data_IF_406293958352
#
_entry.id   IF_406293958352
#
_cell.length_a   1.000
_cell.length_b   1.000
_cell.length_c   1.000
_cell.angle_alpha   90.00
_cell.angle_beta   90.00
_cell.angle_gamma   90.00
#
_symmetry.space_group_name_H-M   'P 1'
#
loop_
_entity.id
_entity.type
_entity.pdbx_description
1 polymer ?
#
# COMPACT_ATOMS: atom_id res chain seq x y z
N UNK A 1 -35.31 36.00 57.88
CA UNK A 1 -34.79 35.57 59.29
C UNK A 1 -34.12 33.92 59.30
N UNK A 2 -32.77 34.15 59.35
CA UNK A 2 -32.09 34.53 59.44
C UNK A 2 -30.29 33.88 59.30
N UNK A 3 -29.98 34.10 58.60
CA UNK A 3 -28.19 34.49 58.29
C UNK A 3 -27.45 34.31 58.73
N UNK A 4 -26.22 34.19 58.62
CA UNK A 4 -24.50 34.64 58.77
C UNK A 4 -23.91 33.28 58.43
N UNK A 5 -22.48 33.01 57.94
CA UNK A 5 -21.70 33.70 57.15
C UNK A 5 -20.18 33.84 57.55
N UNK A 6 -19.47 33.19 56.49
CA UNK A 6 -18.13 33.50 56.56
C UNK A 6 -17.31 32.89 55.16
N UNK A 7 -17.04 33.31 54.35
CA UNK A 7 -15.86 34.69 53.81
C UNK A 7 -14.22 33.36 53.93
N UNK A 8 -13.39 33.32 53.09
CA UNK A 8 -12.84 34.14 52.06
C UNK A 8 -11.58 33.57 51.53
N UNK A 9 -11.13 33.99 50.66
CA UNK A 9 -9.44 33.76 49.95
C UNK A 9 -8.70 33.07 49.25
N UNK A 10 -8.49 33.85 48.38
CA UNK A 10 -7.39 33.09 47.06
C UNK A 10 -6.10 33.74 47.65
N UNK A 11 -4.76 33.21 47.57
CA UNK A 11 -4.21 33.82 46.03
C UNK A 11 -3.32 32.43 45.27
N UNK A 12 -2.98 32.75 44.54
CA UNK A 12 -1.94 33.81 43.49
C UNK A 12 -1.84 33.57 42.70
N UNK A 13 -1.73 34.78 41.67
CA UNK A 13 -1.39 35.03 40.22
C UNK A 13 0.59 34.70 40.29
N UNK A 14 0.72 34.40 38.80
CA UNK A 14 2.19 34.85 38.40
C UNK A 14 2.57 33.77 37.33
N UNK A 15 2.69 34.45 36.26
CA UNK A 15 3.10 33.76 35.06
C UNK A 15 3.02 33.79 33.43
N UNK A 16 2.00 34.62 33.26
CA UNK A 16 1.68 35.00 32.06
C UNK A 16 2.55 36.53 31.68
N UNK A 17 3.56 36.15 31.37
CA UNK A 17 4.20 37.40 30.44
C UNK A 17 5.47 37.23 29.81
N UNK A 18 5.76 36.67 28.72
CA UNK A 18 6.99 36.80 27.86
C UNK A 18 6.98 36.39 26.62
N UNK A 19 6.01 37.30 26.01
CA UNK A 19 5.68 37.41 24.36
C UNK A 19 6.38 38.86 24.01
N UNK A 20 7.88 38.52 22.51
CA UNK A 20 7.83 40.36 22.23
C UNK A 20 9.39 40.12 22.20
N UNK A 21 10.12 39.80 21.43
CA UNK A 21 10.82 40.80 20.63
C UNK A 21 11.94 39.75 19.67
N UNK A 22 11.28 40.67 18.03
CA UNK A 22 11.80 40.03 17.22
C UNK A 22 13.15 39.65 16.26
N UNK A 23 13.68 38.95 15.62
CA UNK A 23 14.53 39.56 14.51
C UNK A 23 15.68 39.85 14.37
N UNK A 24 16.97 39.58 13.30
CA UNK A 24 17.05 39.03 12.59
C UNK A 24 18.44 38.49 12.01
N UNK A 25 18.57 37.67 11.21
CA UNK A 25 19.57 37.79 10.05
C UNK A 25 19.87 36.22 9.86
N UNK A 26 19.59 35.93 8.80
CA UNK A 26 20.24 35.64 7.12
C UNK A 26 21.05 34.35 7.61
N UNK A 27 21.22 34.01 6.36
CA UNK A 27 20.59 33.75 4.84
C UNK A 27 21.27 31.54 5.02
N UNK A 28 20.30 30.91 3.99
CA UNK A 28 21.32 29.80 3.40
C UNK A 28 19.95 29.12 3.15
N UNK A 29 18.93 29.26 1.90
CA UNK A 29 18.31 28.26 1.37
C UNK A 29 19.15 26.67 0.83
N UNK A 30 18.49 26.09 1.83
CA UNK A 30 19.05 24.59 1.18
C UNK A 30 17.18 23.92 1.24
N UNK A 31 16.86 23.81 0.43
CA UNK A 31 15.67 23.25 -0.07
C UNK A 31 15.91 21.69 0.72
N UNK A 32 15.37 21.83 1.97
CA UNK A 32 14.98 20.29 2.89
C UNK A 32 14.62 19.08 2.20
N UNK A 33 15.60 18.37 1.14
CA UNK A 33 15.03 16.93 0.58
C UNK A 33 14.17 16.63 1.91
N UNK A 34 13.27 16.62 2.42
CA UNK A 34 12.63 16.17 2.99
C UNK A 34 12.68 14.70 3.13
N UNK A 35 13.02 14.24 3.45
CA UNK A 35 14.07 12.67 3.46
C UNK A 35 12.83 11.63 4.55
N UNK A 36 11.44 11.72 3.68
CA UNK A 36 10.65 10.80 4.37
C UNK A 36 11.50 9.67 4.84
N UNK A 37 11.16 9.20 6.25
CA UNK A 37 11.74 7.57 6.56
C UNK A 37 11.28 6.27 5.30
N UNK A 38 12.18 5.94 5.36
CA UNK A 38 11.93 4.46 4.45
C UNK A 38 10.48 3.94 4.97
N UNK A 39 9.49 3.53 4.04
CA UNK A 39 8.24 2.91 4.69
C UNK A 39 8.59 1.49 5.05
N UNK A 40 7.96 1.84 6.39
CA UNK A 40 7.77 0.13 7.25
C UNK A 40 6.51 -0.55 6.59
N UNK A 41 6.80 -1.76 6.51
CA UNK A 41 6.15 -2.76 6.19
C UNK A 41 5.47 -3.55 7.70
N UNK A 42 4.47 -2.41 8.09
CA UNK A 42 3.93 -3.65 9.35
C UNK A 42 2.94 -4.39 9.28
N UNK A 43 2.62 -5.70 9.61
CA UNK A 43 1.52 -6.62 10.19
C UNK A 43 0.54 -6.30 10.48
N UNK A 44 -0.59 -5.94 10.58
CA UNK A 44 -1.19 -5.57 11.51
C UNK A 44 -2.37 -6.48 12.49
N UNK A 45 -1.56 -6.01 13.96
CA UNK A 45 -1.85 -6.79 15.14
C UNK A 45 -2.40 -5.65 15.89
N UNK A 46 -3.68 -4.65 15.95
CA UNK A 46 -4.12 -4.00 16.78
C UNK A 46 -4.32 -2.88 15.57
N UNK A 47 -5.26 -1.63 16.37
CA UNK A 47 -5.45 -0.15 16.12
C UNK A 47 -3.91 0.40 15.58
N UNK A 48 -3.73 1.07 14.52
CA UNK A 48 -3.03 1.42 14.23
C UNK A 48 -2.18 2.81 15.40
N UNK A 49 -0.71 2.93 15.55
CA UNK A 49 -0.34 3.98 16.31
C UNK A 49 -0.31 5.49 15.21
N UNK A 50 -0.56 6.18 16.11
CA UNK A 50 -0.61 7.93 15.71
C UNK A 50 0.28 8.25 15.07
N UNK A 51 1.26 7.42 14.73
CA UNK A 51 2.36 7.92 13.75
C UNK A 51 2.35 7.34 12.34
N UNK A 52 1.70 6.67 12.09
CA UNK A 52 1.35 5.96 10.73
C UNK A 52 -0.02 7.04 10.35
N UNK A 53 0.51 6.38 8.45
CA UNK A 53 -0.03 7.66 7.56
C UNK A 53 -1.69 7.49 7.41
N UNK A 54 -2.05 6.64 8.13
CA UNK A 54 -3.04 6.43 8.11
C UNK A 54 -4.53 7.75 8.82
N UNK A 55 -5.33 7.93 7.85
CA UNK A 55 -6.66 9.10 7.74
C UNK A 55 -5.40 10.20 6.80
N UNK A 56 -4.22 10.26 6.88
CA UNK A 56 -3.66 11.97 6.60
C UNK A 56 -4.41 11.94 5.00
N UNK A 57 -4.31 13.27 4.15
CA UNK A 57 -4.69 13.06 2.78
C UNK A 57 -4.12 13.13 1.94
N UNK A 58 -4.27 12.62 0.59
CA UNK A 58 -2.90 12.38 -0.66
C UNK A 58 -2.26 13.66 -0.49
N UNK A 59 -0.97 13.07 -0.18
CA UNK A 59 -0.11 13.88 -0.11
C UNK A 59 1.22 14.25 -1.56
N UNK A 60 1.60 12.65 -1.92
CA UNK A 60 2.08 12.66 -2.94
C UNK A 60 1.62 12.23 -3.87
N UNK A 61 2.17 12.26 -5.78
CA UNK A 61 2.14 11.15 -6.62
C UNK A 61 3.07 10.49 -7.11
N UNK A 62 2.44 9.28 -7.28
CA UNK A 62 2.88 7.84 -7.22
C UNK A 62 3.63 8.29 -8.18
N UNK A 63 5.11 7.67 -7.95
CA UNK A 63 6.18 7.41 -9.42
C UNK A 63 7.15 9.48 -8.86
N UNK A 64 6.44 9.72 -8.14
CA UNK A 64 7.78 11.27 -8.06
C UNK A 64 8.18 11.42 -6.82
N UNK A 65 6.98 10.76 -5.89
CA UNK A 65 7.14 10.89 -4.50
C UNK A 65 7.61 9.57 -3.90
N UNK A 66 7.97 9.51 -3.01
CA UNK A 66 8.24 8.25 -2.22
C UNK A 66 6.77 7.84 -1.25
N UNK A 67 6.68 6.19 -1.32
CA UNK A 67 5.52 6.32 -0.60
C UNK A 67 5.65 6.48 1.23
N UNK A 68 4.94 6.81 1.77
CA UNK A 68 4.36 6.93 3.06
C UNK A 68 4.85 5.63 4.01
N UNK A 69 3.81 4.69 3.20
CA UNK A 69 3.32 3.72 4.19
C UNK A 69 3.30 2.69 2.88
N UNK A 70 4.04 1.30 3.32
CA UNK A 70 3.90 -0.02 2.53
C UNK A 70 3.26 -0.80 3.24
N UNK A 71 1.85 -1.46 2.85
CA UNK A 71 0.65 -2.15 3.20
C UNK A 71 0.96 -3.42 2.68
N UNK A 72 1.17 -4.65 3.23
CA UNK A 72 1.58 -6.40 2.67
C UNK A 72 0.46 -6.56 2.97
N UNK A 73 -0.33 -7.20 1.93
CA UNK A 73 -1.35 -8.10 1.95
C UNK A 73 -0.50 -9.41 1.50
N UNK A 74 -0.47 -10.43 2.90
CA UNK A 74 -0.49 -11.66 2.98
C UNK A 74 -0.86 -12.92 1.44
N UNK A 75 0.01 -13.58 1.17
CA UNK A 75 -0.46 -14.83 0.37
C UNK A 75 -1.25 -15.51 0.96
N UNK A 76 -2.41 -15.85 0.74
CA UNK A 76 -3.06 -17.45 1.10
C UNK A 76 -2.86 -18.59 0.84
N UNK A 77 -2.55 -19.34 1.51
CA UNK A 77 -1.66 -20.60 1.87
C UNK A 77 -3.03 -21.63 1.96
N UNK A 78 -4.27 -21.55 2.20
CA UNK A 78 -5.46 -22.19 2.19
C UNK A 78 -5.48 -23.50 1.04
N UNK A 79 -5.14 -22.47 -0.36
CA UNK A 79 -5.06 -23.43 -1.22
C UNK A 79 -4.35 -24.57 -1.95
N UNK A 80 -3.07 -24.28 -1.33
CA UNK A 80 -1.61 -25.11 -0.79
C UNK A 80 -0.74 -24.29 -2.17
N UNK A 81 -0.63 -24.86 -3.10
CA UNK A 81 0.44 -24.33 -4.45
C UNK A 81 0.51 -23.43 -5.02
N UNK A 82 -1.18 -22.95 -5.00
CA UNK A 82 -1.19 -22.13 -6.30
C UNK A 82 -0.99 -20.65 -5.35
N UNK A 83 -0.40 -19.36 -5.83
CA UNK A 83 -0.28 -18.32 -5.85
C UNK A 83 -1.56 -17.49 -5.64
N UNK A 84 -2.49 -17.09 -4.36
CA UNK A 84 -3.28 -16.47 -4.10
C UNK A 84 -3.09 -15.49 -3.24
N UNK A 85 -4.05 -14.53 -2.90
CA UNK A 85 -3.84 -13.56 -2.60
C UNK A 85 -5.40 -13.48 -0.99
N UNK A 86 -4.80 -13.27 0.00
CA UNK A 86 -6.22 -13.01 1.17
C UNK A 86 -7.08 -11.55 0.57
N UNK A 87 -8.28 -11.39 0.38
CA UNK A 87 -9.39 -10.97 -0.02
C UNK A 87 -9.43 -9.98 1.64
N UNK A 88 -9.02 -10.14 2.33
CA UNK A 88 -8.99 -9.48 4.12
C UNK A 88 -9.08 -7.86 3.69
N UNK A 89 -10.03 -7.23 4.15
CA UNK A 89 -9.94 -5.88 3.96
C UNK A 89 -8.83 -5.25 5.06
N UNK A 90 -7.18 -4.42 4.35
CA UNK A 90 -6.65 -4.18 5.77
C UNK A 90 -7.34 -2.45 5.89
N UNK A 91 -7.07 -2.56 7.49
CA UNK A 91 -7.38 -1.31 8.41
C UNK A 91 -6.88 0.09 7.65
N UNK A 92 -5.42 -0.14 7.41
CA UNK A 92 -4.66 1.02 6.92
C UNK A 92 -5.26 1.58 5.80
N UNK A 93 -5.79 1.06 4.60
CA UNK A 93 -6.72 1.70 3.76
C UNK A 93 -8.26 2.07 4.23
N UNK A 94 -8.56 1.91 5.04
CA UNK A 94 -9.91 2.79 5.14
C UNK A 94 -9.96 4.13 5.19
N UNK A 95 -11.01 4.76 4.33
CA UNK A 95 -10.68 6.00 3.92
C UNK A 95 -10.72 6.28 2.77
N UNK A 96 -9.65 5.42 2.28
CA UNK A 96 -9.33 5.84 0.52
C UNK A 96 -10.11 4.38 -0.64
N UNK A 97 -9.74 3.50 0.14
CA UNK A 97 -10.95 2.71 -1.36
C UNK A 97 -11.76 1.84 -0.28
N UNK A 98 -12.42 1.64 -0.56
CA UNK A 98 -13.65 1.25 -0.19
C UNK A 98 -13.51 -0.81 -0.11
N UNK A 99 -13.98 -0.98 1.00
CA UNK A 99 -14.10 -2.93 1.44
C UNK A 99 -14.22 -3.78 -0.14
N UNK A 100 -15.30 -3.36 -0.78
CA UNK A 100 -16.03 -4.12 -2.08
C UNK A 100 -14.62 -3.62 -3.17
N UNK A 101 -14.46 -2.45 -3.37
CA UNK A 101 -13.57 -2.39 -4.45
C UNK A 101 -12.47 -3.26 -3.90
N UNK A 102 -11.74 -3.40 -2.93
CA UNK A 102 -10.75 -3.94 -2.57
C UNK A 102 -10.63 -5.38 -2.90
N UNK A 103 -11.81 -6.02 -2.56
CA UNK A 103 -12.27 -7.49 -2.49
C UNK A 103 -12.13 -7.49 -4.12
N UNK A 104 -12.60 -6.91 -5.06
CA UNK A 104 -12.84 -7.17 -6.64
C UNK A 104 -11.47 -7.37 -6.55
N UNK A 105 -10.67 -5.85 -7.08
CA UNK A 105 -8.98 -6.39 -7.23
C UNK A 105 -8.50 -7.22 -6.94
N UNK A 106 -8.71 -7.94 -6.05
CA UNK A 106 -7.63 -9.29 -5.14
C UNK A 106 -8.46 -10.14 -6.14
N UNK A 107 -9.54 -10.33 -5.70
CA UNK A 107 -10.41 -11.21 -6.72
C UNK A 107 -9.49 -11.58 -8.19
N UNK A 108 -9.65 -10.35 -9.24
CA UNK A 108 -8.98 -10.32 -10.34
C UNK A 108 -8.04 -10.78 -10.78
N UNK A 109 -7.29 -10.30 -9.20
CA UNK A 109 -5.79 -10.69 -9.94
C UNK A 109 -5.28 -12.54 -9.35
N UNK A 110 -6.53 -12.88 -8.67
CA UNK A 110 -5.91 -14.28 -8.08
C UNK A 110 -7.14 -15.14 -9.59
N UNK A 111 -8.09 -14.37 -10.02
CA UNK A 111 -8.47 -15.12 -11.08
C UNK A 111 -7.49 -15.26 -12.53
N UNK A 112 -6.42 -14.40 -12.30
CA UNK A 112 -5.65 -14.39 -13.70
C UNK A 112 -4.53 -15.27 -12.92
N UNK A 113 -4.28 -15.32 -11.95
CA UNK A 113 -3.20 -16.71 -11.27
C UNK A 113 -3.55 -18.09 -11.26
N UNK A 114 -4.83 -18.59 -10.82
CA UNK A 114 -5.13 -19.69 -11.18
C UNK A 114 -5.43 -19.56 -12.46
N UNK A 115 -5.32 -19.05 -13.36
CA UNK A 115 -5.60 -19.17 -14.99
C UNK A 115 -4.29 -19.32 -15.32
N UNK A 116 -3.28 -18.69 -14.56
CA UNK A 116 -1.72 -18.99 -15.29
C UNK A 116 -1.43 -20.12 -14.81
N UNK A 117 -1.56 -21.08 -13.75
CA UNK A 117 -1.14 -22.33 -13.05
C UNK A 117 -2.20 -23.55 -13.91
N UNK A 118 -2.77 -23.16 -14.83
CA UNK A 118 -3.65 -24.32 -15.21
C UNK A 118 -2.08 -25.52 -15.75
N UNK A 119 -2.60 -26.62 -15.57
CA UNK A 119 -1.44 -28.10 -15.35
C UNK A 119 -1.87 -28.31 -17.37
N UNK A 120 -2.92 -28.46 -17.31
CA UNK A 120 -2.73 -28.61 -19.02
C UNK A 120 -2.25 -27.76 -19.81
N UNK A 121 -2.58 -26.42 -19.88
CA UNK A 121 -1.87 -25.71 -20.72
C UNK A 121 -0.28 -25.90 -20.63
N UNK A 122 0.47 -25.81 -19.54
CA UNK A 122 1.58 -25.92 -19.13
C UNK A 122 1.86 -27.04 -19.62
N UNK A 123 1.56 -28.48 -19.43
CA UNK A 123 1.86 -29.74 -20.31
C UNK A 123 1.99 -29.69 -21.67
N UNK A 124 1.01 -29.07 -22.61
CA UNK A 124 0.96 -28.77 -23.81
C UNK A 124 2.27 -27.71 -24.35
N UNK A 125 2.65 -27.22 -23.48
CA UNK A 125 3.17 -26.00 -23.67
C UNK A 125 5.09 -26.55 -23.87
N UNK A 126 5.11 -27.69 -22.39
CA UNK A 126 6.34 -28.15 -22.49
C UNK A 126 6.41 -29.18 -23.48
N UNK A 127 5.22 -30.04 -23.46
CA UNK A 127 5.37 -30.96 -24.80
C UNK A 127 5.90 -30.61 -26.12
N UNK A 128 5.25 -29.21 -26.58
CA UNK A 128 5.40 -28.66 -27.87
C UNK A 128 7.36 -28.69 -26.96
N UNK A 129 7.88 -27.72 -26.64
CA UNK A 129 8.81 -27.40 -26.49
C UNK A 129 9.82 -28.90 -26.48
N UNK A 130 9.84 -29.94 -25.81
CA UNK A 130 10.39 -31.14 -25.91
C UNK A 130 10.28 -32.05 -27.35
N UNK A 131 9.19 -31.37 -27.98
CA UNK A 131 9.10 -32.03 -29.29
C UNK A 131 10.33 -30.95 -30.50
N UNK A 132 10.02 -29.61 -30.06
CA UNK A 132 11.23 -29.00 -30.94
C UNK A 132 12.12 -28.59 -30.47
N UNK A 133 12.44 -29.75 -29.62
CA UNK A 133 14.01 -29.41 -29.17
C UNK A 133 14.14 -27.82 -28.43
N UNK A 134 13.15 -27.66 -27.91
CA UNK A 134 13.05 -25.89 -27.20
C UNK A 134 13.41 -25.27 -28.39
N UNK A 135 13.48 -25.13 -29.87
CA UNK A 135 13.33 -23.95 -30.48
C UNK A 135 12.07 -23.49 -30.79
N UNK A 136 11.25 -23.92 -30.38
CA UNK A 136 9.85 -23.20 -30.42
C UNK A 136 9.83 -21.97 -29.30
N UNK A 137 10.80 -22.45 -27.80
CA UNK A 137 10.79 -21.25 -27.51
C UNK A 137 11.21 -19.83 -27.58
N UNK A 138 12.09 -19.55 -28.57
CA UNK A 138 12.78 -19.11 -28.82
C UNK A 138 11.28 -17.69 -29.75
N UNK A 139 10.73 -18.41 -30.34
CA UNK A 139 9.62 -17.39 -31.05
C UNK A 139 8.36 -17.82 -30.54
N UNK A 140 7.88 -18.59 -29.14
CA UNK A 140 6.56 -18.47 -29.29
C UNK A 140 6.42 -18.24 -27.64
N UNK A 141 6.01 -17.39 -26.93
CA UNK A 141 6.32 -17.25 -25.55
C UNK A 141 5.03 -18.39 -24.85
N UNK A 142 5.24 -19.09 -23.92
CA UNK A 142 4.40 -19.59 -22.91
C UNK A 142 3.55 -19.39 -22.17
N UNK A 143 2.32 -20.07 -22.18
CA UNK A 143 0.64 -19.35 -21.59
C UNK A 143 1.24 -18.75 -20.41
N UNK A 144 1.96 -19.14 -19.35
CA UNK A 144 2.29 -18.43 -18.28
C UNK A 144 2.95 -17.76 -18.71
N UNK A 145 3.54 -17.28 -19.11
CA UNK A 145 4.67 -15.88 -19.70
C UNK A 145 3.23 -15.06 -20.00
N UNK A 146 2.23 -15.37 -21.17
CA UNK A 146 1.51 -14.39 -21.31
C UNK A 146 0.35 -14.07 -20.70
N UNK A 147 0.07 -14.80 -19.36
CA UNK A 147 -0.90 -14.79 -18.74
C UNK A 147 -0.26 -13.92 -17.50
N UNK A 148 1.27 -13.94 -17.25
CA UNK A 148 1.72 -12.88 -16.73
C UNK A 148 1.86 -11.51 -16.92
N UNK A 149 2.09 -11.15 -18.35
CA UNK A 149 1.58 -9.78 -19.02
C UNK A 149 0.69 -9.57 -18.96
N UNK A 150 -0.34 -10.53 -19.24
CA UNK A 150 -2.23 -9.74 -18.66
C UNK A 150 -2.19 -9.40 -17.61
N UNK A 151 -1.76 -10.47 -16.37
CA UNK A 151 -1.84 -9.89 -15.10
C UNK A 151 -1.32 -8.10 -14.64
N UNK A 152 0.20 -8.13 -15.33
CA UNK A 152 1.23 -6.92 -15.16
C UNK A 152 -0.09 -5.61 -15.88
N UNK A 153 -0.55 -5.91 -16.99
CA UNK A 153 -1.69 -4.62 -18.02
C UNK A 153 -2.79 -4.53 -17.05
N UNK A 154 -3.39 -5.74 -16.59
CA UNK A 154 -4.23 -5.49 -15.37
C UNK A 154 -3.87 -4.92 -14.44
N UNK A 155 -2.63 -4.94 -13.74
CA UNK A 155 -2.28 -3.69 -12.57
C UNK A 155 -1.94 -2.66 -13.09
N UNK A 156 -1.22 -2.55 -14.00
CA UNK A 156 -0.94 -0.90 -14.65
C UNK A 156 -2.71 -0.24 -14.91
N UNK A 157 -3.62 -0.77 -15.51
CA UNK A 157 -4.97 -0.71 -15.42
C UNK A 157 -5.52 -0.16 -14.22
N UNK A 158 -6.09 -0.84 -13.25
CA UNK A 158 -6.16 -0.58 -11.63
C UNK A 158 -5.35 0.59 -11.28
N UNK A 159 -4.03 0.74 -11.59
CA UNK A 159 -3.38 1.74 -11.33
C UNK A 159 -3.89 2.89 -11.39
N UNK A 160 -3.73 3.08 -13.06
CA UNK A 160 -4.10 4.27 -13.52
C UNK A 160 -5.41 4.27 -13.18
N UNK A 161 -6.75 3.70 -13.33
CA UNK A 161 -8.20 3.79 -12.77
C UNK A 161 -8.61 4.49 -11.72
N UNK A 162 -8.30 2.90 -10.59
CA UNK A 162 -8.43 3.20 -9.16
C UNK A 162 -7.36 3.85 -8.24
N UNK A 163 -6.55 3.35 -8.31
CA UNK A 163 -5.19 3.36 -6.85
C UNK A 163 -4.75 4.79 -7.37
N UNK A 164 -4.30 5.11 -8.67
CA UNK A 164 -3.46 6.79 -8.60
C UNK A 164 -4.67 8.03 -8.37
N UNK A 165 -5.74 7.77 -8.42
CA UNK A 165 -6.61 8.77 -7.75
C UNK A 165 -6.67 9.12 -6.15
N UNK A 166 -6.63 8.02 -5.86
CA UNK A 166 -7.09 7.83 -4.53
C UNK A 166 -5.55 8.09 -3.61
N UNK A 167 -4.05 8.54 -4.20
CA UNK A 167 -3.02 7.78 -3.64
C UNK A 167 -2.65 6.62 -3.41
N UNK A 168 -2.83 5.53 -3.86
CA UNK A 168 -2.40 4.30 -3.69
C UNK A 168 -1.55 3.56 -5.16
N UNK A 169 -0.70 2.57 -5.23
CA UNK A 169 -0.02 2.54 -5.85
C UNK A 169 0.11 1.02 -5.82
N UNK A 170 -0.37 -0.39 -6.77
CA UNK A 170 -0.19 -1.69 -6.19
C UNK A 170 1.15 -1.87 -6.87
N UNK A 171 2.37 -2.51 -6.33
CA UNK A 171 3.07 -3.16 -6.84
C UNK A 171 3.29 -4.61 -7.90
N UNK A 172 3.64 -4.90 -8.86
CA UNK A 172 3.48 -6.25 -9.62
C UNK A 172 4.19 -7.48 -8.41
N UNK A 173 3.27 -7.72 -8.53
CA UNK A 173 3.59 -9.35 -7.07
C UNK A 173 4.68 -10.33 -7.75
N UNK A 174 4.80 -9.85 -8.92
CA UNK A 174 6.42 -10.89 -9.23
C UNK A 174 7.20 -10.40 -8.57
N UNK A 175 7.52 -9.26 -8.34
CA UNK A 175 8.70 -8.44 -7.70
C UNK A 175 8.89 -9.28 -6.14
N UNK A 176 7.93 -9.86 -5.33
CA UNK A 176 8.12 -10.26 -4.49
C UNK A 176 7.47 -11.52 -4.11
N UNK A 177 7.83 -12.14 -5.59
CA UNK A 177 8.11 -13.86 -6.01
C UNK A 177 6.54 -13.88 -5.45
N UNK A 178 5.50 -13.26 -5.57
CA UNK A 178 4.24 -14.05 -5.51
C UNK A 178 4.17 -14.02 -3.43
N UNK A 179 4.74 -14.16 -2.81
CA UNK A 179 4.44 -13.78 -1.16
C UNK A 179 3.49 -12.78 -0.52
N UNK A 180 3.60 -12.07 -1.10
CA UNK A 180 2.85 -11.12 -0.61
C UNK A 180 2.71 -10.07 -1.99
N UNK A 181 1.66 -9.05 -1.44
CA UNK A 181 1.33 -7.79 -2.53
C UNK A 181 2.24 -6.69 -1.77
N UNK A 182 2.50 -5.95 -2.22
CA UNK A 182 2.82 -4.33 -1.61
C UNK A 182 2.19 -3.59 -2.33
N UNK A 183 1.41 -2.68 -1.66
CA UNK A 183 0.44 -1.74 -1.97
C UNK A 183 1.05 -0.43 -1.04
N UNK A 184 1.42 0.81 -1.97
CA UNK A 184 2.37 1.48 -1.72
C UNK A 184 1.51 2.92 -1.36
N UNK A 185 1.03 3.73 -0.22
CA UNK A 185 0.51 5.03 0.15
C UNK A 185 1.03 6.06 0.00
N UNK A 186 0.42 6.97 -0.46
CA UNK A 186 0.81 8.77 -0.52
C UNK A 186 0.23 9.42 0.05
#
# INVERSE_FOLDING_TARGET
>A
MTDAEKAATQPSTAAETAAERLTSTGEGGASAVETYPPAVSSYYFGPPDASRAFGQPVTGKPGVHVPKEIVRIERDYSSGELPQFHSSFPLELEGRISPTTFSELINDINALLIRAHNPTRTWIDNSLAILTLYLSTLVVRSHYQRTMAELQQLIQRLNAEVLHPVGLSLVDPHKSAFLYIELEYF
#
